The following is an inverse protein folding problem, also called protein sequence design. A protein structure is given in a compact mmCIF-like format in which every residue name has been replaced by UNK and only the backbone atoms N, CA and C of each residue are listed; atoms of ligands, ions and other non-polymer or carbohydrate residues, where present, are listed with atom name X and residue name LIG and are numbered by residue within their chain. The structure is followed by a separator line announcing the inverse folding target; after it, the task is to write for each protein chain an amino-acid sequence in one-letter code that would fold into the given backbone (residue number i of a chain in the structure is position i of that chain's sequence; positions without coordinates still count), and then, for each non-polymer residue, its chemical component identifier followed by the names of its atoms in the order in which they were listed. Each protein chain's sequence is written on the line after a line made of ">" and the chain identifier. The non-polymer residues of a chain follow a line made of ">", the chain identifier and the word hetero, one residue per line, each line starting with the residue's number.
data_IF_856130612212
#
_entry.id   IF_856130612212
#
_cell.length_a   1.000
_cell.length_b   1.000
_cell.length_c   1.000
_cell.angle_alpha   90.00
_cell.angle_beta   90.00
_cell.angle_gamma   90.00
#
_symmetry.space_group_name_H-M   'P 1'
#
loop_
_entity.id
_entity.type
_entity.pdbx_description
1 polymer ?
#
# COMPACT_ATOMS: atom_id res chain seq x y z
N UNK A 1 -17.26 13.09 -10.79
CA UNK A 1 -17.10 13.44 -9.72
C UNK A 1 -15.03 12.80 -9.97
N UNK A 2 -14.45 14.02 -10.56
CA UNK A 2 -13.00 13.28 -10.50
C UNK A 2 -12.11 13.61 -8.76
N UNK A 3 -12.17 12.73 -7.93
CA UNK A 3 -11.45 12.41 -7.14
C UNK A 3 -10.19 12.99 -7.42
N UNK A 4 -9.45 13.67 -6.54
CA UNK A 4 -8.07 14.41 -6.80
C UNK A 4 -7.00 13.32 -6.09
N UNK A 5 -6.17 13.43 -7.88
CA UNK A 5 -5.35 12.51 -7.59
C UNK A 5 -3.83 12.74 -6.04
N UNK A 6 -4.20 12.74 -5.11
CA UNK A 6 -2.98 12.93 -4.38
C UNK A 6 -1.95 12.22 -4.13
N UNK A 7 -1.52 10.94 -4.64
CA UNK A 7 -0.36 9.84 -4.85
C UNK A 7 -0.56 9.32 -6.27
N UNK A 8 0.43 9.23 -6.82
CA UNK A 8 1.19 8.85 -8.04
C UNK A 8 0.89 7.08 -7.71
N UNK A 9 1.19 6.42 -6.84
CA UNK A 9 1.69 5.17 -6.10
C UNK A 9 0.89 4.86 -5.29
N UNK A 10 0.28 3.73 -4.86
CA UNK A 10 -0.15 3.15 -3.79
C UNK A 10 0.81 1.52 -3.74
N UNK A 11 1.34 1.71 -2.37
CA UNK A 11 2.14 0.60 -2.66
C UNK A 11 1.46 -0.73 -1.76
N UNK A 12 1.36 -1.81 -1.92
CA UNK A 12 0.89 -2.68 -0.71
C UNK A 12 1.97 -4.11 -0.56
N UNK A 13 2.31 -4.19 0.65
CA UNK A 13 3.44 -5.64 0.76
C UNK A 13 2.91 -5.93 2.12
N UNK A 14 3.25 -7.44 2.45
CA UNK A 14 3.28 -7.74 3.45
C UNK A 14 3.82 -7.63 4.96
N UNK A 15 3.63 -7.39 5.76
CA UNK A 15 4.62 -6.95 7.15
C UNK A 15 5.42 -7.56 7.41
N UNK A 16 5.91 -8.92 7.13
CA UNK A 16 6.74 -9.89 6.85
C UNK A 16 8.26 -9.21 5.64
N UNK A 17 7.48 -8.56 4.87
CA UNK A 17 8.61 -7.85 3.87
C UNK A 17 8.62 -6.58 4.28
N UNK A 18 8.51 -5.57 5.24
CA UNK A 18 8.47 -4.49 5.51
C UNK A 18 9.98 -3.50 5.59
N UNK A 19 10.76 -4.85 5.86
CA UNK A 19 12.09 -4.27 5.97
C UNK A 19 12.80 -4.47 4.72
N UNK A 20 12.29 -4.90 3.94
CA UNK A 20 13.04 -4.93 2.38
C UNK A 20 12.04 -4.17 1.88
N UNK A 21 11.08 -3.73 1.77
CA UNK A 21 9.90 -2.70 1.08
C UNK A 21 10.36 -1.15 1.61
N UNK A 22 10.73 -1.05 3.18
CA UNK A 22 11.12 0.38 3.29
C UNK A 22 12.47 0.59 2.73
N UNK A 23 13.38 -0.54 2.79
CA UNK A 23 15.34 -0.30 2.90
C UNK A 23 15.36 -0.29 1.42
N UNK A 24 14.38 -0.45 0.80
CA UNK A 24 14.54 -0.33 -0.67
C UNK A 24 13.80 0.24 -1.62
N UNK A 25 12.26 -0.39 -1.52
CA UNK A 25 11.63 0.27 -2.45
C UNK A 25 11.07 1.35 -2.39
N UNK A 26 11.04 1.44 -1.28
CA UNK A 26 10.11 3.18 -1.07
C UNK A 26 11.25 4.39 -0.90
N UNK A 27 12.71 3.64 -0.73
CA UNK A 27 13.45 4.73 -0.88
C UNK A 27 14.29 4.97 -2.34
N UNK A 28 13.85 4.28 -3.08
CA UNK A 28 13.84 4.26 -4.48
C UNK A 28 13.06 4.76 -5.00
N UNK A 29 12.03 4.40 -4.87
CA UNK A 29 10.79 5.59 -4.90
C UNK A 29 10.31 7.04 -4.76
N UNK A 30 11.28 7.15 -3.67
CA UNK A 30 11.68 8.55 -3.20
C UNK A 30 12.42 9.18 -3.74
N UNK A 31 13.85 8.62 -4.18
CA UNK A 31 14.76 8.83 -5.37
C UNK A 31 14.64 9.30 -6.29
N UNK A 32 13.41 8.66 -6.98
CA UNK A 32 12.86 8.67 -8.46
C UNK A 32 11.75 10.07 -8.24
N UNK A 33 11.55 10.68 -6.85
CA UNK A 33 10.65 11.85 -7.06
C UNK A 33 8.96 11.20 -6.85
N UNK A 34 8.41 9.85 -6.76
CA UNK A 34 7.27 9.13 -6.74
C UNK A 34 6.64 9.37 -5.48
N UNK A 35 5.35 10.06 -5.81
CA UNK A 35 4.61 10.60 -4.55
C UNK A 35 3.94 9.41 -4.00
N UNK A 36 4.39 8.64 -3.09
CA UNK A 36 3.47 7.40 -2.80
C UNK A 36 3.01 7.20 -1.55
N UNK A 37 1.66 5.93 -1.72
CA UNK A 37 1.24 6.17 -0.33
C UNK A 37 1.59 4.75 0.04
N UNK A 38 1.11 3.95 1.53
CA UNK A 38 2.01 2.50 1.57
C UNK A 38 0.95 2.74 2.93
N UNK A 39 0.74 1.59 3.59
CA UNK A 39 -0.26 0.81 4.41
C UNK A 39 0.29 1.49 6.42
N UNK A 40 1.69 1.44 5.88
CA UNK A 40 2.58 1.86 6.87
C UNK A 40 1.59 3.65 7.52
N UNK A 41 1.75 4.61 6.44
CA UNK A 41 0.54 5.70 6.73
C UNK A 41 -1.08 5.28 6.72
N UNK A 42 -1.39 4.52 7.13
CA UNK A 42 -2.68 4.60 7.75
C UNK A 42 -2.79 5.01 8.56
N UNK A 43 -3.90 5.65 8.95
CA UNK A 43 -4.44 6.31 10.18
C UNK A 43 -4.75 5.16 11.22
N UNK A 44 -4.33 5.50 12.15
CA UNK A 44 -4.78 4.85 13.71
C UNK A 44 -6.35 4.73 14.21
N UNK A 45 -7.26 4.08 14.52
CA UNK A 45 -8.31 4.66 14.21
C UNK A 45 -9.45 3.93 13.43
N UNK A 46 -8.55 4.22 12.25
CA UNK A 46 -10.16 4.01 11.49
C UNK A 46 -9.94 2.19 10.52
N UNK A 47 -10.58 1.93 10.27
CA UNK A 47 -10.78 0.64 9.84
C UNK A 47 -9.66 0.65 8.53
N UNK A 48 -9.17 -0.77 8.36
CA UNK A 48 -7.66 -0.93 7.40
C UNK A 48 -8.49 -0.93 6.13
N UNK A 49 -9.61 -1.51 5.94
CA UNK A 49 -10.71 -1.07 4.44
C UNK A 49 -10.79 -0.22 4.10
N UNK A 50 -11.17 0.81 4.51
CA UNK A 50 -11.60 1.84 4.77
C UNK A 50 -10.41 3.20 3.96
N UNK A 51 -9.38 2.71 4.87
CA UNK A 51 -8.32 3.73 4.70
C UNK A 51 -7.59 2.65 3.25
N UNK A 52 -7.78 1.39 2.44
CA UNK A 52 -7.13 0.80 1.78
C UNK A 52 -7.85 1.53 0.36
N UNK A 53 -9.23 1.58 0.84
CA UNK A 53 -10.39 2.10 -0.29
C UNK A 53 -10.15 3.02 -0.80
N UNK A 54 -10.03 4.13 0.34
CA UNK A 54 -9.45 5.46 0.17
C UNK A 54 -8.21 5.93 -0.49
N UNK A 55 -6.98 5.07 -0.17
CA UNK A 55 -5.72 4.77 -0.61
C UNK A 55 -5.80 4.28 -2.06
N UNK A 56 -6.71 3.71 -2.75
CA UNK A 56 -6.80 3.51 -4.24
C UNK A 56 -7.59 4.57 -4.96
N UNK A 57 -8.26 4.63 -4.36
CA UNK A 57 -9.05 6.16 -4.86
C UNK A 57 -8.13 7.54 -5.52
N UNK A 58 -7.41 7.80 -4.23
CA UNK A 58 -6.57 8.78 -4.24
C UNK A 58 -5.11 8.48 -5.02
N UNK A 59 -4.84 7.51 -5.27
CA UNK A 59 -3.67 6.77 -6.07
C UNK A 59 -4.17 6.52 -7.41
N UNK A 60 -3.33 6.94 -8.12
CA UNK A 60 -3.00 6.64 -9.90
C UNK A 60 -2.63 5.20 -10.23
N UNK A 61 -2.42 4.72 -9.53
CA UNK A 61 -1.42 3.25 -9.40
C UNK A 61 -1.64 2.64 -8.27
N UNK A 62 -1.93 1.25 -8.17
CA UNK A 62 -1.64 0.20 -7.31
C UNK A 62 -0.72 -0.38 -7.43
N UNK A 63 0.61 -0.57 -7.00
CA UNK A 63 2.02 -1.88 -7.04
C UNK A 63 1.57 -2.54 -5.65
N UNK A 64 1.43 -4.01 -6.26
CA UNK A 64 1.09 -4.67 -5.13
C UNK A 64 2.44 -6.03 -4.80
N UNK A 65 3.21 -5.90 -3.68
CA UNK A 65 4.26 -6.87 -3.92
C UNK A 65 4.13 -8.22 -3.64
N UNK A 66 3.74 -9.41 -4.24
CA UNK A 66 3.27 -10.54 -4.28
C UNK A 66 4.77 -11.06 -3.58
N UNK A 67 4.67 -11.62 -2.62
CA UNK A 67 5.06 -12.82 -1.63
C UNK A 67 4.34 -14.10 -0.99
N UNK A 68 5.40 -15.33 -0.57
CA UNK A 68 4.36 -15.90 -0.22
C UNK A 68 4.09 -14.92 1.21
N UNK A 69 4.48 -14.69 2.15
CA UNK A 69 4.11 -14.02 3.00
C UNK A 69 2.67 -12.98 2.98
N UNK A 70 2.41 -12.62 1.82
CA UNK A 70 1.35 -11.96 1.10
C UNK A 70 0.48 -12.46 0.48
N UNK A 71 0.62 -13.97 0.18
CA UNK A 71 -0.51 -14.80 0.04
C UNK A 71 -1.28 -15.49 1.09
N UNK A 72 -0.33 -15.45 2.40
CA UNK A 72 -0.87 -16.21 3.35
C UNK A 72 -1.72 -14.80 4.42
N UNK A 73 -1.41 -13.41 4.07
CA UNK A 73 -1.94 -12.77 4.61
C UNK A 73 -3.57 -12.67 4.98
N UNK A 74 -3.96 -11.54 5.71
CA UNK A 74 -5.50 -11.86 6.11
C UNK A 74 -6.48 -11.48 4.89
N UNK A 75 -5.87 -11.07 4.20
CA UNK A 75 -6.33 -10.15 2.40
C UNK A 75 -6.78 -11.64 1.62
N UNK A 76 -5.61 -12.50 1.86
CA UNK A 76 -6.07 -13.80 0.98
C UNK A 76 -7.10 -14.97 1.83
N UNK A 77 -6.83 -15.01 3.13
CA UNK A 77 -7.52 -15.74 3.94
C UNK A 77 -8.79 -15.44 4.39
N UNK A 78 -9.60 -14.95 3.41
CA UNK A 78 -10.96 -14.86 4.00
C UNK A 78 -11.47 -16.20 3.59
N UNK A 79 -11.67 -17.25 4.24
CA UNK A 79 -12.79 -18.33 4.37
C UNK A 79 -14.19 -17.63 3.92
N UNK A 80 -14.93 -18.10 3.02
CA UNK A 80 -16.16 -17.32 2.86
C UNK A 80 -17.10 -17.56 4.66
#
# INVERSE_FOLDING_TARGET
>A
MTEALTYDLLVSYAEADRAWAEGYLLDALKQAGVRYHSEAAFALGVPRIQEFERAIKESRRTLLVISPAYLRGPICFWPG
#
